data_IF_921854480587
#
_entry.id   IF_921854480587
#
_cell.length_a   1.000
_cell.length_b   1.000
_cell.length_c   1.000
_cell.angle_alpha   90.00
_cell.angle_beta   90.00
_cell.angle_gamma   90.00
#
_symmetry.space_group_name_H-M   'P 1'
#
loop_
_entity.id
_entity.type
_entity.pdbx_description
1 polymer ?
#
# COMPACT_ATOMS: atom_id res chain seq x y z
N UNK A 1 7.89 -44.57 7.87
CA UNK A 1 8.62 -43.27 8.48
C UNK A 1 8.42 -42.05 7.07
N UNK A 2 7.31 -41.37 7.66
CA UNK A 2 6.98 -40.16 6.97
C UNK A 2 7.21 -38.95 7.99
N UNK A 3 7.56 -37.92 7.73
CA UNK A 3 8.43 -37.29 8.58
C UNK A 3 7.07 -35.93 7.93
N UNK A 4 6.30 -35.94 8.55
CA UNK A 4 5.05 -34.68 8.35
C UNK A 4 5.94 -33.25 8.36
N UNK A 5 6.10 -32.58 7.48
CA UNK A 5 7.24 -31.14 7.91
C UNK A 5 5.97 -30.22 8.13
N UNK A 6 5.14 -29.96 10.04
CA UNK A 6 4.81 -28.65 10.28
C UNK A 6 5.54 -27.73 9.94
N UNK A 7 5.17 -26.79 8.46
CA UNK A 7 5.85 -26.39 8.16
C UNK A 7 4.63 -24.45 8.81
N UNK A 8 5.03 -24.09 9.89
CA UNK A 8 4.45 -23.11 10.83
C UNK A 8 4.20 -21.93 9.77
N UNK A 9 3.09 -21.61 9.54
CA UNK A 9 2.79 -20.37 8.91
C UNK A 9 3.33 -19.39 9.23
N UNK A 10 3.52 -18.65 8.12
CA UNK A 10 4.49 -17.02 9.09
C UNK A 10 3.25 -16.27 9.38
N UNK A 11 3.69 -15.19 10.49
CA UNK A 11 2.45 -14.87 10.92
C UNK A 11 2.28 -13.27 10.07
N UNK A 12 1.61 -12.59 10.19
CA UNK A 12 1.03 -11.26 9.42
C UNK A 12 2.36 -10.46 9.55
N UNK A 13 2.74 -10.02 10.82
CA UNK A 13 4.31 -9.51 11.03
C UNK A 13 5.47 -9.96 10.44
N UNK A 14 5.77 -11.16 10.18
CA UNK A 14 6.56 -11.69 9.20
C UNK A 14 6.39 -11.53 7.48
N UNK A 15 5.59 -11.38 7.35
CA UNK A 15 4.68 -10.72 5.78
C UNK A 15 5.04 -9.77 6.10
N UNK A 16 4.22 -8.85 6.45
CA UNK A 16 4.29 -7.36 6.32
C UNK A 16 5.87 -6.85 6.35
N UNK A 17 7.07 -7.21 7.45
CA UNK A 17 8.37 -7.01 6.91
C UNK A 17 9.10 -7.73 6.22
N UNK A 18 8.61 -8.67 5.78
CA UNK A 18 9.07 -9.40 4.15
C UNK A 18 8.45 -8.58 2.99
N UNK A 19 7.64 -7.94 2.82
CA UNK A 19 7.23 -7.20 1.88
C UNK A 19 7.48 -5.69 1.58
N UNK A 20 7.92 -5.09 2.81
CA UNK A 20 8.99 -3.50 2.87
C UNK A 20 9.79 -3.58 2.60
N UNK A 21 10.74 -5.05 3.36
CA UNK A 21 11.72 -4.89 2.83
C UNK A 21 12.03 -5.31 1.22
N UNK A 22 11.12 -6.40 0.87
CA UNK A 22 10.86 -6.69 -0.72
C UNK A 22 10.66 -5.24 -1.42
N UNK A 23 10.18 -4.36 -1.11
CA UNK A 23 9.66 -3.36 -1.89
C UNK A 23 11.10 -2.16 -2.03
N UNK A 24 11.48 -2.01 -0.86
CA UNK A 24 12.63 -1.40 -0.22
C UNK A 24 14.12 -1.86 -1.28
N UNK A 25 13.88 -3.05 -1.23
CA UNK A 25 15.23 -3.48 -2.12
C UNK A 25 15.39 -3.12 -3.32
N UNK A 26 14.33 -3.22 -4.26
CA UNK A 26 13.13 -2.63 -5.66
C UNK A 26 13.36 -1.14 -5.80
N UNK A 27 13.43 -0.63 -4.80
CA UNK A 27 13.83 0.99 -5.26
C UNK A 27 12.53 1.73 -5.20
N UNK A 28 11.38 1.05 -4.27
CA UNK A 28 10.24 1.70 -3.46
C UNK A 28 9.96 2.11 -2.30
N UNK A 29 9.40 3.48 -2.07
CA UNK A 29 9.37 3.86 -1.03
C UNK A 29 7.84 3.52 -0.46
N UNK A 30 8.06 3.37 0.66
CA UNK A 30 6.39 3.16 1.30
C UNK A 30 5.67 4.86 1.43
N UNK A 31 4.58 5.01 1.04
CA UNK A 31 4.16 6.23 1.01
C UNK A 31 2.71 6.21 2.04
N UNK A 32 2.31 5.21 2.10
CA UNK A 32 1.32 5.00 2.78
C UNK A 32 0.93 5.83 4.47
N UNK A 33 -0.02 6.46 4.80
CA UNK A 33 -0.08 6.79 5.98
C UNK A 33 0.09 5.74 7.11
N UNK A 34 1.02 6.34 8.05
CA UNK A 34 1.45 5.16 9.38
C UNK A 34 0.30 4.95 9.97
N UNK A 35 -0.15 3.63 10.71
CA UNK A 35 -0.87 3.93 11.84
C UNK A 35 -2.53 4.41 11.85
N UNK A 36 -2.66 4.57 10.04
CA UNK A 36 -4.11 4.19 10.04
C UNK A 36 -4.58 3.10 9.14
N UNK A 37 -5.90 2.81 10.02
CA UNK A 37 -6.72 1.69 9.34
C UNK A 37 -7.22 1.91 8.01
N UNK A 38 -7.14 0.96 6.80
CA UNK A 38 -7.91 1.00 5.64
C UNK A 38 -8.84 0.02 5.76
N UNK A 39 -9.17 -1.05 6.19
CA UNK A 39 -10.27 -1.19 6.81
C UNK A 39 -10.79 -1.84 8.11
N UNK A 40 -12.03 -1.46 7.89
CA UNK A 40 -12.68 -1.60 8.92
C UNK A 40 -14.13 -2.84 9.29
N UNK A 41 -14.03 -3.61 9.73
CA UNK A 41 -15.34 -4.50 9.92
C UNK A 41 -15.41 -4.37 11.23
N UNK A 42 -17.25 -4.71 11.51
CA UNK A 42 -18.09 -4.47 12.95
C UNK A 42 -17.83 -5.03 13.34
N UNK A 43 -16.95 -6.18 13.41
CA UNK A 43 -16.70 -7.23 14.56
C UNK A 43 -15.53 -7.02 14.94
N UNK A 44 -14.35 -6.78 14.00
CA UNK A 44 -12.60 -6.74 14.44
C UNK A 44 -12.47 -5.67 14.54
N UNK A 45 -11.20 -5.93 15.19
CA UNK A 45 -10.11 -4.30 15.43
C UNK A 45 -9.72 -4.15 14.08
N UNK A 46 -9.88 -2.10 13.57
CA UNK A 46 -9.18 -2.27 12.61
C UNK A 46 -8.15 -2.32 11.86
N UNK A 47 -7.78 -2.56 10.56
CA UNK A 47 -6.62 -3.02 9.87
C UNK A 47 -6.05 -2.35 8.80
N UNK A 48 -4.90 -2.36 8.30
CA UNK A 48 -4.22 -2.05 7.99
C UNK A 48 -3.51 -2.43 7.08
N UNK A 49 -4.43 -2.81 5.72
CA UNK A 49 -3.88 -3.56 4.35
C UNK A 49 -3.72 -3.26 3.54
N UNK A 50 -4.05 -1.93 2.89
CA UNK A 50 -4.11 -1.22 1.61
C UNK A 50 -2.85 -0.70 2.17
N UNK A 51 -1.51 -0.74 0.75
CA UNK A 51 -0.81 -0.31 1.18
C UNK A 51 -0.47 0.55 0.13
N UNK A 52 0.57 1.36 -0.23
CA UNK A 52 0.73 2.75 -1.69
C UNK A 52 2.52 2.38 -0.95
N UNK A 53 3.13 2.75 -2.98
CA UNK A 53 4.19 2.63 -2.80
C UNK A 53 4.74 3.51 -3.75
N UNK A 54 5.54 4.20 -3.92
CA UNK A 54 6.16 4.55 -5.39
C UNK A 54 7.56 4.81 -5.34
N UNK A 55 8.16 4.53 -6.30
CA UNK A 55 9.49 4.83 -6.42
C UNK A 55 10.09 5.77 -6.21
N UNK A 56 11.42 6.05 -5.71
CA UNK A 56 12.53 6.70 -5.31
C UNK A 56 11.78 8.12 -5.88
N UNK A 57 12.36 8.37 -6.86
CA UNK A 57 11.53 9.17 -7.98
C UNK A 57 10.30 10.42 -7.77
N UNK A 58 9.52 9.22 -7.69
CA UNK A 58 8.00 9.48 -7.59
C UNK A 58 7.53 10.23 -6.18
N UNK A 59 8.48 9.13 -5.27
CA UNK A 59 8.26 9.44 -3.39
C UNK A 59 8.41 10.84 -3.37
N UNK A 60 9.33 11.35 -3.86
CA UNK A 60 9.50 13.22 -3.51
C UNK A 60 8.65 13.81 -4.28
N UNK A 61 7.59 13.48 -5.12
CA UNK A 61 6.53 14.02 -5.64
C UNK A 61 5.13 13.88 -4.71
N UNK A 62 5.15 12.79 -3.76
CA UNK A 62 3.92 12.92 -3.35
C UNK A 62 3.68 14.21 -1.81
N UNK A 63 2.84 15.01 -2.57
CA UNK A 63 2.25 15.65 -1.24
C UNK A 63 1.47 15.29 -0.15
N UNK A 64 0.67 14.20 -0.28
CA UNK A 64 -0.34 13.95 0.40
C UNK A 64 -0.67 12.14 0.10
N UNK A 65 -0.60 11.47 1.03
CA UNK A 65 -1.31 10.23 1.00
C UNK A 65 -2.20 9.77 2.13
N UNK A 66 -3.27 9.59 1.89
CA UNK A 66 -4.17 9.36 3.09
C UNK A 66 -5.60 8.40 2.73
N UNK A 67 -5.92 7.74 3.88
CA UNK A 67 -7.19 6.91 3.72
C UNK A 67 -8.44 7.83 3.73
N UNK A 68 -9.15 8.05 3.38
CA UNK A 68 -10.68 8.62 3.63
C UNK A 68 -11.45 7.96 3.78
N UNK A 69 -12.70 8.97 4.83
CA UNK A 69 -13.48 8.00 5.52
C UNK A 69 -14.63 7.41 4.97
N UNK A 70 -14.99 7.87 3.52
CA UNK A 70 -16.50 7.65 2.85
C UNK A 70 -15.67 6.03 2.13
N UNK A 71 -16.36 4.96 2.75
CA UNK A 71 -15.75 3.84 2.29
C UNK A 71 -17.31 3.00 1.38
N UNK A 72 -17.94 4.03 0.45
CA UNK A 72 -18.57 3.72 -0.47
C UNK A 72 -19.64 2.35 -0.45
N UNK A 73 -19.54 2.27 0.73
CA UNK A 73 -20.22 1.12 1.29
C UNK A 73 -19.39 -0.11 1.28
N UNK A 74 -18.49 0.26 1.22
CA UNK A 74 -17.60 -1.28 1.63
C UNK A 74 -16.73 -0.89 3.26
N UNK A 75 -16.55 -2.13 3.61
CA UNK A 75 -15.52 -2.30 4.87
C UNK A 75 -14.09 -1.77 4.64
N UNK A 76 -13.56 -1.64 3.17
CA UNK A 76 -12.29 -0.63 2.92
C UNK A 76 -12.68 0.61 2.55
N UNK A 77 -11.45 1.29 3.58
CA UNK A 77 -11.56 3.05 2.95
C UNK A 77 -10.35 3.06 1.79
N UNK A 78 -10.90 3.88 0.90
CA UNK A 78 -10.07 4.11 -0.34
C UNK A 78 -8.94 4.72 0.53
N UNK A 79 -7.59 4.47 -0.21
CA UNK A 79 -6.79 5.48 0.25
C UNK A 79 -6.50 6.60 -1.39
N UNK A 80 -6.09 7.37 -1.18
CA UNK A 80 -5.59 8.67 -1.89
C UNK A 80 -4.83 9.18 -2.12
N UNK A 81 -3.72 9.63 -3.26
CA UNK A 81 -2.58 9.76 -2.89
C UNK A 81 -2.50 11.58 -3.86
N UNK A 82 -1.52 12.17 -3.69
CA UNK A 82 -1.77 13.63 -4.30
C UNK A 82 -0.25 13.73 -4.61
N UNK A 83 -0.11 13.70 -6.21
CA UNK A 83 1.40 14.20 -6.26
C UNK A 83 1.86 15.88 -7.23
N UNK A 84 2.80 16.43 -6.61
CA UNK A 84 3.22 17.42 -7.78
C UNK A 84 3.91 17.32 -8.99
N UNK A 85 3.15 17.57 -9.74
CA UNK A 85 4.24 16.98 -11.07
C UNK A 85 4.55 18.58 -11.79
N UNK A 86 4.15 19.44 -11.07
CA UNK A 86 4.90 21.34 -11.60
C UNK A 86 5.84 20.99 -12.04
N UNK A 87 6.85 20.36 -11.73
CA UNK A 87 8.27 20.48 -11.79
C UNK A 87 8.89 20.05 -13.03
N UNK A 88 8.15 18.97 -13.84
CA UNK A 88 8.30 18.79 -15.13
C UNK A 88 8.46 20.07 -16.28
N UNK A 89 8.92 20.48 -16.69
CA UNK A 89 9.20 21.44 -18.03
C UNK A 89 8.73 20.74 -19.14
N UNK A 90 7.68 20.14 -19.22
CA UNK A 90 6.97 19.91 -21.01
C UNK A 90 7.57 17.92 -20.75
N UNK A 91 6.53 17.05 -20.35
CA UNK A 91 5.82 15.52 -20.23
C UNK A 91 4.91 15.64 -20.26
N UNK A 92 4.08 14.89 -21.49
CA UNK A 92 2.72 14.49 -21.64
C UNK A 92 2.86 13.22 -20.07
N UNK A 93 1.99 13.37 -19.14
CA UNK A 93 2.02 11.93 -18.29
C UNK A 93 1.15 11.54 -18.74
N UNK A 94 1.24 10.17 -19.28
CA UNK A 94 0.43 8.93 -19.47
C UNK A 94 0.30 7.68 -18.07
N UNK A 95 -0.81 8.17 -17.60
CA UNK A 95 -1.25 7.28 -16.69
C UNK A 95 -2.00 6.18 -16.48
N UNK A 96 -1.60 4.77 -16.84
CA UNK A 96 -1.95 3.62 -17.51
C UNK A 96 -2.81 3.26 -15.57
N UNK A 97 -3.99 3.17 -15.72
CA UNK A 97 -4.69 1.95 -14.69
C UNK A 97 -5.09 1.00 -15.50
N UNK A 98 -4.08 -0.19 -15.47
CA UNK A 98 -4.68 -1.65 -15.35
C UNK A 98 -6.10 -2.01 -14.56
N UNK A 99 -6.71 -2.17 -14.88
CA UNK A 99 -8.14 -2.86 -13.93
C UNK A 99 -7.68 -4.08 -14.49
N UNK A 100 -7.25 -5.40 -13.89
CA UNK A 100 -7.38 -6.62 -13.84
C UNK A 100 -8.83 -7.21 -13.79
N UNK A 101 -9.38 -7.82 -14.72
CA UNK A 101 -10.99 -8.55 -14.65
C UNK A 101 -11.05 -9.52 -14.47
#
# INVERSE_FOLDING_TARGET
MQKHHNRKLPTSDSIAKKLVSLNSNLGFKLVSEKGIPTQYFKSTNPTTINLVWASWNLADKVIQCKTLQDSWGSDHHPVATTLNLSILPCQNFHISVELDN
#
